data_IF_688099959677
#
_entry.id   IF_688099959677
#
_cell.length_a   1.000
_cell.length_b   1.000
_cell.length_c   1.000
_cell.angle_alpha   90.00
_cell.angle_beta   90.00
_cell.angle_gamma   90.00
#
_symmetry.space_group_name_H-M   'P 1'
#
loop_
_entity.id
_entity.type
_entity.pdbx_description
1 polymer ?
#
# COMPACT_ATOMS: atom_id res chain seq x y z
N UNK A 1 42.07 -33.54 -35.50
CA UNK A 1 40.69 -33.14 -35.14
C UNK A 1 40.30 -32.77 -33.84
N UNK A 2 40.30 -31.78 -33.39
CA UNK A 2 40.26 -30.84 -32.03
C UNK A 2 38.73 -31.42 -31.53
N UNK A 3 38.57 -32.22 -30.31
CA UNK A 3 37.43 -32.03 -29.48
C UNK A 3 36.90 -30.89 -29.14
N UNK A 4 36.00 -30.33 -29.50
CA UNK A 4 35.78 -28.93 -28.27
C UNK A 4 34.71 -29.19 -27.34
N UNK A 5 34.90 -29.51 -25.79
CA UNK A 5 34.15 -29.83 -24.87
C UNK A 5 32.57 -28.83 -25.09
N UNK A 6 31.32 -28.92 -24.99
CA UNK A 6 30.26 -27.98 -24.82
C UNK A 6 30.59 -26.92 -23.89
N UNK A 7 30.82 -25.75 -24.01
CA UNK A 7 30.49 -24.63 -22.91
C UNK A 7 28.92 -24.98 -22.60
N UNK A 8 28.66 -25.44 -21.25
CA UNK A 8 27.24 -24.77 -20.43
C UNK A 8 26.57 -23.60 -20.50
N UNK A 9 26.05 -22.72 -20.94
CA UNK A 9 26.07 -21.26 -20.84
C UNK A 9 25.61 -21.33 -19.65
N UNK A 10 26.39 -20.52 -18.99
CA UNK A 10 25.91 -20.04 -17.37
C UNK A 10 24.34 -19.93 -17.61
N UNK A 11 23.60 -20.15 -16.48
CA UNK A 11 21.98 -19.66 -15.66
C UNK A 11 22.00 -18.30 -15.94
N UNK A 12 21.09 -17.64 -16.69
CA UNK A 12 21.23 -16.40 -17.22
C UNK A 12 20.35 -15.66 -16.10
N UNK A 13 21.10 -14.90 -15.40
CA UNK A 13 20.54 -14.35 -13.65
C UNK A 13 19.68 -13.63 -14.96
N UNK A 14 18.42 -13.93 -15.38
CA UNK A 14 17.08 -13.14 -16.25
C UNK A 14 16.45 -12.60 -15.05
N UNK A 15 16.70 -11.44 -14.63
CA UNK A 15 16.00 -10.59 -13.41
C UNK A 15 15.56 -11.09 -12.34
N UNK A 16 16.30 -11.68 -11.29
CA UNK A 16 16.20 -12.11 -10.41
C UNK A 16 15.06 -10.98 -9.51
N UNK A 17 14.99 -9.70 -9.86
CA UNK A 17 14.29 -8.55 -9.13
C UNK A 17 12.54 -8.88 -9.48
N UNK A 18 12.53 -9.64 -11.38
CA UNK A 18 11.40 -9.46 -11.61
C UNK A 18 10.92 -11.21 -11.22
N UNK A 19 11.55 -12.22 -10.58
CA UNK A 19 11.01 -13.46 -10.31
C UNK A 19 10.55 -12.97 -8.82
N UNK A 20 11.15 -11.98 -7.98
CA UNK A 20 11.27 -11.94 -6.55
C UNK A 20 9.55 -10.73 -6.52
N UNK A 21 9.59 -10.37 -7.29
CA UNK A 21 8.44 -8.74 -7.73
C UNK A 21 7.70 -9.01 -8.73
N UNK A 22 7.62 -9.69 -10.06
CA UNK A 22 6.85 -9.63 -11.09
C UNK A 22 5.64 -10.46 -10.50
N UNK A 23 5.28 -11.34 -9.51
CA UNK A 23 3.96 -11.67 -9.28
C UNK A 23 2.88 -10.52 -8.72
N UNK A 24 4.01 -9.55 -7.73
CA UNK A 24 3.50 -8.36 -7.49
C UNK A 24 3.41 -6.97 -8.69
N UNK A 25 2.51 -7.55 -9.95
CA UNK A 25 1.87 -6.81 -10.42
C UNK A 25 0.84 -5.67 -9.95
N UNK A 26 1.47 -4.68 -9.43
CA UNK A 26 0.65 -3.35 -8.98
C UNK A 26 0.44 -2.56 -10.25
N UNK A 27 0.15 -2.94 -10.99
CA UNK A 27 -0.63 -2.13 -12.71
C UNK A 27 0.72 -1.42 -13.34
N UNK A 28 1.24 -2.09 -14.10
CA UNK A 28 1.83 -1.31 -15.19
C UNK A 28 2.86 -0.94 -15.64
N UNK A 29 3.89 -1.63 -15.24
CA UNK A 29 5.19 -1.02 -15.78
C UNK A 29 6.26 -1.53 -14.32
N UNK A 30 7.02 -2.22 -14.18
CA UNK A 30 7.72 -2.82 -13.44
C UNK A 30 8.69 -1.98 -12.49
N UNK A 31 8.53 -1.06 -11.75
CA UNK A 31 9.09 -0.36 -10.66
C UNK A 31 7.88 0.61 -9.80
N UNK A 32 6.42 0.62 -10.17
CA UNK A 32 5.69 1.23 -9.22
C UNK A 32 5.28 0.41 -8.60
N UNK A 33 5.07 0.34 -6.91
CA UNK A 33 4.16 -0.07 -6.13
C UNK A 33 2.87 0.63 -6.50
N UNK A 34 1.91 0.27 -7.39
CA UNK A 34 0.83 1.06 -7.51
C UNK A 34 -0.15 0.07 -6.41
N UNK A 35 -0.29 0.65 -5.08
CA UNK A 35 -1.24 0.53 -3.84
C UNK A 35 -2.39 1.12 -4.87
N UNK A 36 -2.66 -0.83 -5.45
CA UNK A 36 -4.18 -0.69 -5.67
C UNK A 36 -5.41 -0.81 -4.58
N UNK A 37 -6.32 0.28 -5.27
CA UNK A 37 -7.06 1.09 -4.45
C UNK A 37 -7.97 0.32 -3.40
N UNK A 38 -7.41 -0.91 -3.08
CA UNK A 38 -8.16 -1.49 -1.46
C UNK A 38 -8.14 -0.35 -0.86
N UNK A 39 -9.36 -0.11 -0.36
CA UNK A 39 -9.92 0.90 0.63
C UNK A 39 -8.83 0.28 2.08
N UNK A 40 -8.02 1.53 2.68
CA UNK A 40 -7.53 1.36 3.74
C UNK A 40 -8.54 0.88 4.73
N UNK A 41 -7.95 -0.08 5.92
CA UNK A 41 -8.93 0.14 7.01
C UNK A 41 -9.52 0.90 7.48
N UNK A 42 -10.17 1.28 8.02
CA UNK A 42 -10.74 2.83 8.62
C UNK A 42 -11.22 2.14 9.94
N UNK A 43 -10.81 2.83 11.40
CA UNK A 43 -11.48 2.73 12.18
C UNK A 43 -12.91 3.14 12.84
N UNK A 44 -13.61 2.59 13.22
CA UNK A 44 -15.07 3.46 13.67
C UNK A 44 -14.84 4.42 14.40
N UNK A 45 -15.56 5.37 13.93
CA UNK A 45 -15.44 7.17 14.41
C UNK A 45 -15.24 6.51 16.38
N UNK A 46 -14.61 7.22 17.08
CA UNK A 46 -14.63 7.44 18.58
C UNK A 46 -14.82 8.93 19.20
N UNK A 47 -15.32 9.14 20.09
CA UNK A 47 -15.46 10.60 21.17
C UNK A 47 -14.25 10.89 21.55
N UNK A 48 -13.71 11.91 20.43
CA UNK A 48 -12.60 12.81 21.06
C UNK A 48 -12.85 14.00 22.15
N UNK A 49 -13.50 14.54 22.06
CA UNK A 49 -14.66 15.40 22.59
C UNK A 49 -15.87 15.15 23.02
N UNK A 50 -15.70 15.19 24.64
CA UNK A 50 -17.16 14.98 24.67
C UNK A 50 -18.31 15.77 25.69
N UNK A 51 -19.18 15.83 25.09
CA UNK A 51 -20.15 17.40 25.33
C UNK A 51 -20.00 18.03 26.87
N UNK A 52 -19.53 17.36 27.54
CA UNK A 52 -19.59 17.55 29.36
C UNK A 52 -17.91 18.61 29.07
N UNK A 53 -17.26 18.07 28.22
CA UNK A 53 -15.84 18.71 28.09
C UNK A 53 -15.63 19.79 27.27
N UNK A 54 -16.54 19.46 26.15
CA UNK A 54 -17.13 20.72 25.29
C UNK A 54 -17.70 21.83 25.53
N UNK A 55 -18.03 21.91 26.55
CA UNK A 55 -19.09 22.96 27.09
C UNK A 55 -20.60 22.78 26.07
N UNK A 56 -20.93 21.35 25.76
CA UNK A 56 -22.08 21.17 25.13
C UNK A 56 -21.33 20.62 23.91
N UNK A 57 -19.90 21.32 23.00
CA UNK A 57 -20.51 20.34 21.77
C UNK A 57 -19.18 19.00 21.70
N UNK A 58 -19.91 18.11 21.50
CA UNK A 58 -19.14 16.71 21.26
C UNK A 58 -18.90 16.67 19.82
N UNK A 59 -17.37 16.10 19.54
CA UNK A 59 -16.98 15.75 18.50
C UNK A 59 -16.71 14.13 18.86
N UNK A 60 -17.04 13.50 17.40
CA UNK A 60 -16.45 12.15 17.39
C UNK A 60 -15.77 12.16 16.00
N UNK A 61 -14.87 11.46 15.53
CA UNK A 61 -14.03 11.34 14.77
C UNK A 61 -13.39 10.19 14.33
N UNK A 62 -12.85 9.80 13.10
CA UNK A 62 -11.46 8.89 12.98
C UNK A 62 -10.60 9.06 11.84
N UNK A 63 -9.73 9.08 11.50
CA UNK A 63 -8.51 8.76 10.33
C UNK A 63 -8.45 8.29 9.54
N UNK A 64 -8.94 8.64 8.18
CA UNK A 64 -9.52 7.77 6.85
C UNK A 64 -7.85 8.08 6.15
N UNK A 65 -7.55 7.12 4.91
CA UNK A 65 -6.88 7.56 3.72
C UNK A 65 -8.11 7.61 2.85
N UNK A 66 -8.09 8.97 1.60
CA UNK A 66 -8.98 8.90 0.76
C UNK A 66 -7.67 9.28 -0.70
N UNK A 67 -7.80 8.61 -1.54
CA UNK A 67 -7.00 9.12 -2.57
C UNK A 67 -5.81 9.72 -2.34
N UNK A 68 -4.67 9.05 -1.54
CA UNK A 68 -3.63 8.80 -0.80
C UNK A 68 -3.47 10.22 -0.39
N UNK A 69 -4.69 10.91 0.54
CA UNK A 69 -4.25 12.05 1.12
C UNK A 69 -5.36 11.09 2.42
N UNK A 70 -4.21 11.71 3.96
CA UNK A 70 -4.98 11.58 5.31
C UNK A 70 -6.12 12.40 5.26
N UNK A 71 -7.34 12.13 5.83
CA UNK A 71 -8.21 12.98 5.94
C UNK A 71 -8.75 13.09 7.46
N UNK A 72 -9.51 14.09 8.25
CA UNK A 72 -10.18 13.59 9.60
C UNK A 72 -11.46 13.55 9.30
N UNK A 73 -12.24 12.37 9.39
CA UNK A 73 -13.67 12.21 9.28
C UNK A 73 -14.25 12.79 10.83
N UNK A 74 -14.75 13.94 10.89
CA UNK A 74 -15.53 14.66 12.34
C UNK A 74 -17.10 14.54 12.09
N UNK A 75 -17.56 14.12 13.21
CA UNK A 75 -19.01 14.45 13.41
C UNK A 75 -19.00 15.63 14.40
N UNK A 76 -20.00 16.48 14.87
CA UNK A 76 -20.50 17.33 15.91
C UNK A 76 -21.50 17.74 15.93
N UNK A 77 -22.22 17.28 17.37
CA UNK A 77 -23.13 17.20 18.13
C UNK A 77 -23.14 18.76 19.24
#
# INVERSE_FOLDING_TARGET
TATSFPINPAPKSANLLDDLFGDLNLGGGSSGLLYSGSSAFVLPKEIWLSAQKGKGLEVSGTFARRNNQIVMEMDFF
#
